data_IF_093672949612
#
_entry.id   IF_093672949612
#
_cell.length_a   1.000
_cell.length_b   1.000
_cell.length_c   1.000
_cell.angle_alpha   90.00
_cell.angle_beta   90.00
_cell.angle_gamma   90.00
#
_symmetry.space_group_name_H-M   'P 1'
#
loop_
_entity.id
_entity.type
_entity.pdbx_description
1 polymer ?
#
# COMPACT_ATOMS: atom_id res chain seq x y z
N UNK A 1 -21.00 14.65 0.60
CA UNK A 1 -19.99 14.25 1.78
C UNK A 1 -19.95 12.98 1.30
N UNK A 2 -18.82 12.16 1.61
CA UNK A 2 -17.84 10.55 1.59
C UNK A 2 -18.28 10.72 2.99
N UNK A 3 -18.93 9.37 2.80
CA UNK A 3 -18.93 8.42 4.28
C UNK A 3 -17.93 7.23 4.18
N UNK A 4 -17.86 7.06 5.94
CA UNK A 4 -16.50 6.23 6.29
C UNK A 4 -16.03 5.02 5.63
N UNK A 5 -17.30 4.25 5.42
CA UNK A 5 -17.78 3.19 4.38
C UNK A 5 -16.99 3.54 3.26
N UNK A 6 -17.63 4.51 2.17
CA UNK A 6 -16.88 4.56 1.57
C UNK A 6 -15.28 4.83 1.24
N UNK A 7 -14.58 5.49 1.92
CA UNK A 7 -13.42 5.62 2.22
C UNK A 7 -13.08 4.06 2.40
N UNK A 8 -13.61 3.51 3.23
CA UNK A 8 -12.78 2.10 3.93
C UNK A 8 -12.83 1.08 2.42
N UNK A 9 -13.65 1.38 1.64
CA UNK A 9 -13.83 0.64 0.23
C UNK A 9 -12.35 1.18 -0.63
N UNK A 10 -13.08 2.43 -0.74
CA UNK A 10 -11.72 2.94 -1.72
C UNK A 10 -10.27 2.71 -1.01
N UNK A 11 -9.78 2.67 -0.17
CA UNK A 11 -8.51 2.61 0.65
C UNK A 11 -7.99 0.64 0.02
N UNK A 12 -9.53 -0.40 0.45
CA UNK A 12 -9.25 -1.71 -0.42
C UNK A 12 -8.78 -1.95 -1.33
N UNK A 13 -9.91 -1.06 -2.37
CA UNK A 13 -9.94 -1.26 -3.98
C UNK A 13 -7.95 -0.96 -4.29
N UNK A 14 -7.72 0.31 -3.54
CA UNK A 14 -6.06 1.23 -4.07
C UNK A 14 -5.10 0.56 -3.59
N UNK A 15 -5.82 -0.70 -2.77
CA UNK A 15 -4.34 -1.50 -2.55
C UNK A 15 -4.20 -2.58 -3.10
N UNK A 16 -5.25 -2.95 -4.55
CA UNK A 16 -4.84 -3.63 -5.56
C UNK A 16 -3.90 -3.42 -6.44
N UNK A 17 -3.27 -1.99 -6.39
CA UNK A 17 -2.39 -1.58 -7.54
C UNK A 17 -3.01 -1.41 -8.89
N UNK A 18 -3.87 -2.12 -9.49
CA UNK A 18 -4.31 -2.34 -10.58
C UNK A 18 -5.43 -0.70 -10.95
N UNK A 19 -5.81 -0.35 -10.01
CA UNK A 19 -7.13 0.36 -10.33
C UNK A 19 -5.98 1.86 -10.11
N UNK A 20 -6.81 3.00 -11.05
CA UNK A 20 -6.44 4.08 -10.81
C UNK A 20 -7.71 4.62 -10.08
N UNK A 21 -7.15 6.43 -9.73
CA UNK A 21 -8.42 6.91 -8.96
C UNK A 21 -9.41 6.90 -9.50
N UNK A 22 -9.67 7.34 -10.48
CA UNK A 22 -11.27 7.42 -11.27
C UNK A 22 -12.05 5.77 -11.45
N UNK A 23 -11.16 5.02 -11.80
CA UNK A 23 -11.80 3.61 -11.50
C UNK A 23 -12.00 3.33 -10.25
N UNK A 24 -11.64 3.32 -9.09
CA UNK A 24 -11.64 3.55 -7.72
C UNK A 24 -12.97 3.85 -7.35
N UNK A 25 -13.20 5.10 -7.99
CA UNK A 25 -14.29 6.02 -7.35
C UNK A 25 -15.47 5.48 -8.27
N UNK A 26 -15.57 4.98 -9.25
CA UNK A 26 -16.40 4.17 -10.18
C UNK A 26 -16.96 3.02 -9.55
N UNK A 27 -15.74 2.45 -8.86
CA UNK A 27 -16.18 1.20 -8.22
C UNK A 27 -16.89 1.00 -7.13
N UNK A 28 -16.27 2.35 -6.05
CA UNK A 28 -17.63 2.69 -4.94
C UNK A 28 -18.46 3.41 -5.15
N UNK A 29 -18.98 3.64 -6.39
CA UNK A 29 -20.04 4.83 -6.52
C UNK A 29 -20.16 6.37 -6.53
N UNK A 30 -18.89 6.57 -6.44
CA UNK A 30 -18.36 8.53 -6.24
C UNK A 30 -18.25 8.86 -7.26
N UNK A 31 -18.75 10.04 -7.01
CA UNK A 31 -18.62 10.90 -9.03
C UNK A 31 -16.66 10.45 -9.21
N UNK A 32 -16.64 10.14 -10.21
CA UNK A 32 -15.38 10.77 -11.41
C UNK A 32 -14.14 11.72 -10.80
N UNK A 33 -15.03 12.70 -11.11
CA UNK A 33 -14.43 14.38 -10.67
C UNK A 33 -14.56 14.33 -9.34
N UNK A 34 -14.92 13.74 -8.39
CA UNK A 34 -14.81 13.89 -6.88
C UNK A 34 -13.19 14.35 -6.59
N UNK A 35 -12.73 15.72 -6.04
CA UNK A 35 -11.56 15.76 -6.09
C UNK A 35 -11.70 16.26 -4.38
N UNK A 36 -10.84 14.84 -3.83
CA UNK A 36 -10.40 16.07 -1.96
C UNK A 36 -9.29 15.02 -1.53
N UNK A 37 -9.08 15.49 -1.10
CA UNK A 37 -7.50 15.89 0.12
C UNK A 37 -7.50 14.24 0.74
N UNK A 38 -8.87 14.25 1.04
CA UNK A 38 -9.11 13.12 1.74
C UNK A 38 -9.13 11.59 1.35
N UNK A 39 -9.97 12.04 -0.05
CA UNK A 39 -9.38 10.39 -1.19
C UNK A 39 -8.77 10.45 -1.25
N UNK A 40 -7.96 11.34 -1.91
CA UNK A 40 -6.07 11.20 -1.78
C UNK A 40 -5.29 10.96 -1.25
N UNK A 41 -5.74 10.69 0.17
CA UNK A 41 -4.66 10.77 1.41
C UNK A 41 -5.34 8.80 1.72
N UNK A 42 -6.23 8.90 1.62
CA UNK A 42 -7.32 7.49 1.46
C UNK A 42 -6.53 6.28 0.48
N UNK A 43 -6.40 6.89 -0.91
CA UNK A 43 -5.93 5.91 -1.78
C UNK A 43 -4.01 5.92 -1.47
N UNK A 44 -3.84 6.71 -0.88
CA UNK A 44 -2.15 6.41 -0.72
C UNK A 44 -2.12 5.69 0.27
N UNK A 45 -2.99 5.54 1.52
CA UNK A 45 -2.89 5.09 2.90
C UNK A 45 -3.33 3.84 2.48
N UNK A 46 -4.12 3.08 1.09
CA UNK A 46 -4.07 1.46 0.70
C UNK A 46 -3.11 0.90 -0.36
N UNK A 47 -2.52 1.83 -0.95
CA UNK A 47 -1.27 1.79 -1.78
C UNK A 47 -0.10 1.12 -0.61
N UNK A 48 -0.12 1.92 0.08
CA UNK A 48 1.39 2.27 1.34
C UNK A 48 1.09 0.56 2.06
N UNK A 49 -0.18 0.43 2.82
CA UNK A 49 -0.69 -0.72 3.63
C UNK A 49 -0.21 -2.13 2.79
N UNK A 50 -1.07 -1.54 1.71
CA UNK A 50 -0.34 -3.23 0.38
C UNK A 50 0.58 -3.64 0.24
N UNK A 51 1.78 -2.55 -0.41
CA UNK A 51 3.33 -2.31 -0.24
C UNK A 51 3.69 -2.94 1.22
N UNK A 52 3.47 -2.24 2.11
CA UNK A 52 3.82 -2.98 3.59
C UNK A 52 3.97 -4.86 3.38
N UNK A 53 2.45 -4.82 3.17
CA UNK A 53 2.65 -6.16 3.36
C UNK A 53 2.72 -7.10 2.32
N UNK A 54 2.88 -6.78 1.13
CA UNK A 54 3.93 -7.01 -0.03
C UNK A 54 5.44 -7.33 0.34
N UNK A 55 5.76 -6.71 1.14
CA UNK A 55 7.27 -6.59 1.85
C UNK A 55 7.18 -7.51 2.46
N UNK A 56 6.52 -7.21 4.10
CA UNK A 56 6.42 -8.40 5.05
C UNK A 56 6.44 -9.87 3.86
N UNK A 57 4.88 -10.25 3.18
CA UNK A 57 6.03 -11.32 1.99
C UNK A 57 7.04 -11.51 1.99
N UNK A 58 7.77 -10.79 1.22
CA UNK A 58 8.82 -10.96 0.66
C UNK A 58 10.04 -11.16 1.41
N UNK A 59 10.20 -10.21 2.53
CA UNK A 59 10.98 -10.72 3.84
C UNK A 59 10.64 -12.00 4.79
N UNK A 60 9.72 -12.53 4.96
CA UNK A 60 9.09 -13.48 5.29
C UNK A 60 9.44 -15.13 4.50
N UNK A 61 9.45 -14.63 2.99
CA UNK A 61 10.16 -15.92 2.43
C UNK A 61 11.72 -15.63 1.99
N UNK A 62 12.13 -14.36 2.48
CA UNK A 62 13.35 -14.53 2.53
C UNK A 62 14.20 -15.18 3.50
N UNK A 63 13.37 -14.93 4.44
CA UNK A 63 14.23 -14.79 5.74
C UNK A 63 13.60 -17.09 6.03
N UNK A 64 12.52 -17.55 5.08
CA UNK A 64 12.46 -19.03 5.61
C UNK A 64 13.07 -19.68 4.60
N UNK A 65 13.81 -18.70 3.43
CA UNK A 65 14.45 -19.06 2.45
C UNK A 65 15.83 -19.67 2.48
N UNK A 66 16.59 -19.32 1.58
CA UNK A 66 17.94 -19.91 1.02
C UNK A 66 18.61 -18.54 2.07
N UNK A 67 20.12 -19.36 2.80
CA UNK A 67 20.53 -18.19 3.92
C UNK A 67 21.46 -17.24 3.30
N UNK A 68 21.59 -16.84 1.60
CA UNK A 68 21.79 -15.84 1.10
C UNK A 68 20.91 -14.89 1.04
N UNK A 69 19.40 -15.42 1.13
CA UNK A 69 18.51 -14.64 0.88
C UNK A 69 17.99 -13.85 2.18
N UNK A 70 18.05 -14.68 3.15
CA UNK A 70 18.12 -13.92 4.58
C UNK A 70 19.35 -13.46 4.99
N UNK A 71 20.60 -13.18 4.35
CA UNK A 71 21.70 -12.55 4.71
C UNK A 71 21.37 -10.76 3.64
N UNK A 72 21.08 -11.02 2.43
CA UNK A 72 20.57 -9.54 1.74
C UNK A 72 19.33 -9.35 2.11
N UNK A 73 18.36 -9.54 2.96
CA UNK A 73 17.27 -9.43 3.96
C UNK A 73 17.74 -8.21 5.47
N UNK A 74 18.90 -8.94 5.83
CA UNK A 74 19.55 -8.25 7.32
C UNK A 74 20.07 -6.91 6.60
N UNK A 75 20.88 -7.03 5.35
CA UNK A 75 22.07 -5.61 4.59
C UNK A 75 20.85 -4.70 4.68
N UNK A 76 19.86 -4.93 3.64
CA UNK A 76 18.63 -4.20 3.19
C UNK A 76 18.09 -3.50 4.55
N UNK A 77 17.61 -4.19 5.95
CA UNK A 77 17.31 -3.47 7.13
C UNK A 77 18.28 -2.88 8.14
N UNK A 78 19.12 -3.19 7.75
CA UNK A 78 20.65 -2.70 8.60
C UNK A 78 20.83 -0.98 7.80
N UNK A 79 20.84 -1.20 6.54
CA UNK A 79 21.02 0.46 5.32
C UNK A 79 20.18 1.08 5.38
N UNK A 80 18.71 0.72 5.52
CA UNK A 80 17.55 1.74 6.59
C UNK A 80 17.61 2.37 7.54
N UNK A 81 18.37 1.36 8.65
CA UNK A 81 18.33 2.26 9.58
C UNK A 81 19.63 3.21 9.70
N UNK A 82 20.42 2.97 9.10
CA UNK A 82 21.46 3.87 8.92
C UNK A 82 21.22 5.33 8.16
N UNK A 83 20.12 5.68 7.11
CA UNK A 83 19.82 6.04 6.39
C UNK A 83 18.72 6.95 7.09
N UNK A 84 18.51 6.66 8.45
CA UNK A 84 17.35 7.31 9.48
C UNK A 84 18.07 8.08 10.68
N UNK A 85 19.33 7.43 10.31
CA UNK A 85 20.65 8.65 11.58
C UNK A 85 20.66 10.00 10.52
#
# INVERSE_FOLDING_TARGET
>A
MITPEKLQEIESFAGLFIFNKTEILLIVGVSPDANSTEIDNTIKAGRLKSKAKVYQSILNLAYNGSAEAQKQVLRMIQENERKKL
#
